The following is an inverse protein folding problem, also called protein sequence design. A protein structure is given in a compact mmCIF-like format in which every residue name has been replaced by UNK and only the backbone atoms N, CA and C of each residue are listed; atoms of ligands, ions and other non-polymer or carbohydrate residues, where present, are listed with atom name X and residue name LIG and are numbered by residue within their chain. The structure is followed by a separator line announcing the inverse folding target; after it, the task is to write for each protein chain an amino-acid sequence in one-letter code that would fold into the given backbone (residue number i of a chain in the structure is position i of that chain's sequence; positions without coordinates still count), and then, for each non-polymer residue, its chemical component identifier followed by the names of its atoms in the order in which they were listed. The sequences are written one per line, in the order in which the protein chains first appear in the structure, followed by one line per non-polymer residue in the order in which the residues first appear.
data_IF_001567947310
#
_entry.id   IF_001567947310
#
_cell.length_a   1.000
_cell.length_b   1.000
_cell.length_c   1.000
_cell.angle_alpha   90.00
_cell.angle_beta   90.00
_cell.angle_gamma   90.00
#
_symmetry.space_group_name_H-M   'P 1'
#
loop_
_entity.id
_entity.type
_entity.pdbx_description
1 polymer ?
#
# COMPACT_ATOMS: atom_id res chain seq x y z
N UNK A 1 8.69 4.96 -15.44
CA UNK A 1 10.31 5.40 -14.60
C UNK A 1 11.26 4.44 -15.30
N UNK A 2 11.61 5.06 -15.40
CA UNK A 2 13.61 3.81 -16.36
C UNK A 2 14.22 3.80 -15.22
N UNK A 3 14.31 4.09 -13.94
CA UNK A 3 15.16 3.84 -13.08
C UNK A 3 13.95 4.19 -11.55
N UNK A 4 13.90 2.88 -10.51
CA UNK A 4 13.03 2.89 -9.34
C UNK A 4 14.52 3.61 -8.37
N UNK A 5 14.01 4.67 -7.75
CA UNK A 5 14.83 4.90 -6.55
C UNK A 5 14.65 4.14 -5.14
N UNK A 6 15.47 3.84 -4.35
CA UNK A 6 15.72 3.26 -3.31
C UNK A 6 15.22 4.13 -2.28
N UNK A 7 13.79 3.96 -1.65
CA UNK A 7 13.19 4.29 -0.61
C UNK A 7 11.92 5.00 -1.04
N UNK A 8 11.71 4.76 -2.65
CA UNK A 8 10.51 5.77 -3.16
C UNK A 8 9.62 4.70 -4.00
N UNK A 9 8.42 4.78 -3.62
CA UNK A 9 7.27 4.34 -3.83
C UNK A 9 5.78 4.87 -4.95
N UNK A 10 5.34 3.86 -5.56
CA UNK A 10 4.21 5.38 -6.14
C UNK A 10 3.05 4.11 -5.97
N UNK A 11 1.83 5.03 -5.12
CA UNK A 11 0.63 5.01 -4.90
C UNK A 11 -0.78 5.05 -5.95
N UNK A 12 -1.48 3.65 -6.29
CA UNK A 12 -2.29 4.30 -7.23
C UNK A 12 -3.30 3.37 -6.32
N UNK A 13 -4.50 4.20 -6.87
CA UNK A 13 -5.93 4.15 -5.77
C UNK A 13 -7.08 4.08 -6.88
N UNK A 14 -8.01 3.88 -6.80
CA UNK A 14 -9.09 3.50 -7.85
C UNK A 14 -9.68 4.96 -8.07
N UNK A 15 -10.46 5.83 -6.78
CA UNK A 15 -10.82 6.92 -6.88
C UNK A 15 -10.24 8.25 -5.89
N UNK A 16 -10.95 9.30 -6.56
CA UNK A 16 -9.53 10.64 -5.79
C UNK A 16 -10.60 10.99 -4.51
N UNK A 17 -11.29 10.86 -4.08
CA UNK A 17 -12.28 11.09 -2.90
C UNK A 17 -13.41 10.14 -2.95
N UNK A 18 -14.78 10.80 -1.63
CA UNK A 18 -16.00 10.78 -1.57
C UNK A 18 -16.64 11.22 -2.36
N UNK A 19 -17.50 10.32 -3.08
CA UNK A 19 -18.61 11.22 -4.38
C UNK A 19 -19.66 10.00 -4.41
N UNK A 20 -20.38 11.02 -5.53
CA UNK A 20 -21.20 9.75 -5.87
C UNK A 20 -21.75 10.00 -7.51
N UNK A 21 -21.48 9.78 -8.70
CA UNK A 21 -20.74 7.97 -8.45
C UNK A 21 -19.41 8.52 -7.54
N UNK A 22 -18.85 7.68 -7.15
CA UNK A 22 -17.36 7.85 -7.19
C UNK A 22 -16.19 8.10 -8.16
N UNK A 23 -15.50 9.10 -7.67
CA UNK A 23 -14.66 10.03 -8.69
C UNK A 23 -13.20 8.98 -9.14
N UNK A 24 -13.31 8.40 -10.23
CA UNK A 24 -12.12 7.62 -10.93
C UNK A 24 -10.80 8.61 -10.11
N UNK A 25 -9.84 7.86 -10.01
CA UNK A 25 -8.64 8.22 -10.37
C UNK A 25 -8.03 8.70 -11.60
N UNK A 26 -7.32 9.84 -11.80
CA UNK A 26 -6.70 10.04 -13.00
C UNK A 26 -5.44 10.95 -12.99
N UNK A 27 -4.75 10.46 -13.33
CA UNK A 27 -3.39 11.35 -13.11
C UNK A 27 -2.04 10.13 -12.87
N UNK A 28 -0.68 10.62 -12.74
CA UNK A 28 0.14 10.40 -12.25
C UNK A 28 0.13 9.46 -10.96
N UNK A 29 0.67 8.31 -10.25
CA UNK A 29 0.69 7.76 -9.62
C UNK A 29 1.44 8.57 -8.07
N UNK A 30 1.00 9.06 -6.76
CA UNK A 30 1.65 9.62 -5.73
C UNK A 30 2.58 8.83 -5.59
N UNK A 31 3.72 10.07 -4.80
CA UNK A 31 5.15 9.67 -4.11
C UNK A 31 4.75 8.97 -3.00
N UNK A 32 5.15 8.09 -2.75
CA UNK A 32 5.46 7.59 -1.21
C UNK A 32 6.33 7.16 -0.92
N UNK A 33 6.95 7.23 0.28
CA UNK A 33 8.38 6.98 1.51
C UNK A 33 8.29 5.21 1.12
N UNK A 34 9.10 4.54 1.19
CA UNK A 34 8.99 3.00 1.50
C UNK A 34 10.12 2.53 2.16
N UNK A 35 9.74 2.73 3.61
CA UNK A 35 10.18 2.04 4.82
C UNK A 35 11.46 0.73 4.32
N UNK A 36 12.40 0.43 4.85
CA UNK A 36 12.85 -0.83 4.66
C UNK A 36 12.36 -2.05 5.74
N UNK A 37 11.36 -1.94 5.94
CA UNK A 37 10.79 -2.66 7.38
C UNK A 37 9.05 -2.48 6.74
N UNK A 38 9.26 -3.98 6.64
CA UNK A 38 7.28 -4.44 6.39
C UNK A 38 6.54 -4.38 7.30
N UNK A 39 6.98 -4.86 8.20
CA UNK A 39 6.34 -4.62 9.49
C UNK A 39 6.07 -3.07 9.79
N UNK A 40 6.94 -2.18 10.03
CA UNK A 40 6.56 -1.14 10.22
C UNK A 40 5.44 -0.17 8.83
N UNK A 41 5.71 -0.90 7.72
CA UNK A 41 5.18 -0.49 6.96
C UNK A 41 3.96 -0.84 6.79
N UNK A 42 3.58 -1.75 7.15
CA UNK A 42 2.25 -2.99 7.05
C UNK A 42 1.27 -2.14 8.16
N UNK A 43 1.85 -1.86 9.34
CA UNK A 43 1.41 -1.28 10.73
C UNK A 43 1.00 0.13 10.09
N UNK A 44 1.87 1.16 9.63
CA UNK A 44 1.63 2.69 8.91
C UNK A 44 0.38 2.25 8.10
N UNK A 45 0.32 1.14 6.79
CA UNK A 45 -0.93 1.56 6.10
C UNK A 45 -1.89 1.07 6.80
N UNK A 46 -2.34 0.20 7.84
CA UNK A 46 -3.17 -0.40 8.59
C UNK A 46 -3.81 0.70 9.00
N UNK A 47 -2.90 1.62 10.00
CA UNK A 47 -3.20 2.44 10.77
C UNK A 47 -3.78 3.89 10.09
N UNK A 48 -3.30 4.26 8.30
CA UNK A 48 -3.78 4.91 7.86
C UNK A 48 -5.16 4.70 7.25
N UNK A 49 -5.60 3.79 7.48
CA UNK A 49 -7.24 3.24 6.41
C UNK A 49 -7.61 3.48 7.44
N UNK A 50 -9.42 3.99 6.93
CA UNK A 50 -10.54 4.18 7.55
C UNK A 50 -10.68 3.40 8.82
N UNK A 51 -11.08 3.58 9.86
CA UNK A 51 -10.81 2.76 10.97
C UNK A 51 -12.62 1.89 10.79
N UNK A 52 -13.58 2.64 10.13
CA UNK A 52 -15.14 2.14 10.15
C UNK A 52 -14.86 0.81 8.90
N UNK A 53 -14.25 1.49 7.96
CA UNK A 53 -14.21 0.76 6.75
C UNK A 53 -12.99 -0.46 6.11
N UNK A 54 -11.86 -0.40 7.30
CA UNK A 54 -11.06 -1.23 7.35
C UNK A 54 -11.01 -2.91 7.61
N UNK A 55 -11.00 -3.55 6.68
CA UNK A 55 -11.35 -5.03 6.98
C UNK A 55 -10.04 -5.81 6.85
N UNK A 56 -9.07 -6.20 5.71
CA UNK A 56 -7.96 -6.67 5.91
C UNK A 56 -7.05 -5.56 5.33
N UNK A 57 -5.82 -6.16 5.02
CA UNK A 57 -4.44 -5.81 4.50
C UNK A 57 -3.67 -6.46 4.48
N UNK A 58 -3.27 -6.51 2.76
CA UNK A 58 -2.21 -7.83 2.16
C UNK A 58 -0.57 -6.52 1.62
N UNK A 59 0.40 -6.72 2.19
CA UNK A 59 1.40 -6.61 2.16
C UNK A 59 2.61 -7.57 1.28
N UNK A 60 3.32 -7.25 0.63
CA UNK A 60 4.51 -8.39 0.24
C UNK A 60 5.48 -7.51 -0.29
N UNK A 61 6.78 -7.92 0.17
CA UNK A 61 8.10 -7.19 0.13
C UNK A 61 8.48 -8.42 -1.33
N UNK A 62 9.15 -8.27 -2.07
CA UNK A 62 9.95 -9.16 -3.57
C UNK A 62 11.22 -8.93 -3.48
N UNK A 63 12.72 -9.25 -3.41
CA UNK A 63 13.55 -8.64 -3.90
C UNK A 63 14.09 -9.49 -4.82
N UNK A 64 13.97 -8.40 -6.00
CA UNK A 64 14.29 -8.92 -7.81
C UNK A 64 15.42 -9.90 -7.89
N UNK A 65 16.70 -9.45 -6.95
CA UNK A 65 17.55 -10.55 -7.18
C UNK A 65 17.69 -12.04 -7.07
N UNK A 66 16.42 -12.40 -6.03
CA UNK A 66 16.14 -13.78 -6.05
C UNK A 66 14.68 -14.38 -5.80
N UNK A 67 14.22 -13.22 -5.95
CA UNK A 67 12.49 -13.50 -5.84
C UNK A 67 11.80 -14.17 -4.49
N UNK A 68 12.92 -13.81 -3.84
CA UNK A 68 12.28 -14.09 -2.14
C UNK A 68 11.18 -13.39 -1.38
N UNK A 69 10.41 -13.53 -0.82
CA UNK A 69 9.06 -12.86 -0.55
C UNK A 69 8.98 -13.13 0.63
N UNK A 70 8.66 -11.86 1.53
CA UNK A 70 7.75 -11.58 2.16
C UNK A 70 6.45 -10.97 2.36
N UNK A 71 6.09 -11.54 2.96
CA UNK A 71 4.66 -10.99 3.30
C UNK A 71 3.41 -10.84 4.63
N UNK A 72 2.82 -10.03 4.66
CA UNK A 72 2.54 -9.53 6.04
C UNK A 72 0.58 -9.67 5.58
N UNK A 73 -0.27 -10.23 5.91
CA UNK A 73 -1.99 -10.49 6.17
C UNK A 73 -2.48 -9.59 7.71
N UNK A 74 -2.67 -8.70 7.62
CA UNK A 74 -3.78 -8.39 8.94
C UNK A 74 -5.43 -8.48 7.99
N UNK A 75 -6.16 -9.01 9.31
CA UNK A 75 -7.66 -9.08 9.45
C UNK A 75 -8.36 -8.54 10.49
N UNK A 76 -8.97 -7.46 10.38
CA UNK A 76 -9.73 -7.40 11.48
C UNK A 76 -10.56 -8.59 12.47
N UNK A 77 -11.28 -9.46 11.60
CA UNK A 77 -11.37 -10.28 12.48
C UNK A 77 -10.71 -11.92 12.57
N UNK A 78 -9.70 -11.91 12.55
CA UNK A 78 -8.78 -13.22 12.74
C UNK A 78 -8.57 -12.61 14.19
N UNK A 79 -8.97 -13.97 14.82
CA UNK A 79 -8.49 -14.13 16.45
C UNK A 79 -7.07 -14.42 16.48
#
# INVERSE_FOLDING_TARGET
YEKPLAGQGHFIHTYVGDGNPLPSFKGEPKLVEIPDDIDAFAKMLWNSLNADNKISLFVRYIDPKDNSTETRIINRYTK
#
